data_IF_302076878344
#
_entry.id   IF_302076878344
#
_cell.length_a   1.000
_cell.length_b   1.000
_cell.length_c   1.000
_cell.angle_alpha   90.00
_cell.angle_beta   90.00
_cell.angle_gamma   90.00
#
_symmetry.space_group_name_H-M   'P 1'
#
loop_
_entity.id
_entity.type
_entity.pdbx_description
1 polymer ?
#
# COMPACT_ATOMS: atom_id res chain seq x y z
N UNK A 1 -3.39 33.23 -1.01
CA UNK A 1 -2.96 32.35 0.30
C UNK A 1 -1.61 31.87 0.73
N UNK A 2 -1.84 32.21 2.57
CA UNK A 2 -0.54 31.61 3.23
C UNK A 2 -1.43 30.34 3.88
N UNK A 3 0.03 28.87 3.65
CA UNK A 3 0.34 27.99 4.62
C UNK A 3 1.27 28.19 5.04
N UNK A 4 1.61 27.97 6.68
CA UNK A 4 2.65 28.27 7.15
C UNK A 4 2.82 27.54 8.18
N UNK A 5 3.93 26.82 8.61
CA UNK A 5 3.96 25.85 9.46
C UNK A 5 3.06 24.49 10.31
N UNK A 6 2.56 24.09 8.80
CA UNK A 6 1.67 22.56 8.44
C UNK A 6 2.82 21.90 8.99
N UNK A 7 2.12 20.68 8.93
CA UNK A 7 2.74 19.15 9.75
C UNK A 7 2.33 18.29 8.76
N UNK A 8 2.54 17.38 7.80
CA UNK A 8 1.44 16.31 7.02
C UNK A 8 2.30 15.33 7.30
N UNK A 9 1.69 13.72 7.73
CA UNK A 9 2.34 12.48 7.95
C UNK A 9 1.22 11.58 7.28
N UNK A 10 1.25 10.88 6.10
CA UNK A 10 0.13 10.37 5.32
C UNK A 10 0.12 9.51 4.04
N UNK A 11 -0.66 8.33 4.34
CA UNK A 11 -0.43 8.32 2.74
C UNK A 11 -1.43 8.50 1.70
N UNK A 12 -0.84 9.50 0.42
CA UNK A 12 -1.68 9.97 -0.76
C UNK A 12 -2.25 9.05 -1.83
N UNK A 13 -3.02 9.39 -2.18
CA UNK A 13 -3.21 8.91 -3.70
C UNK A 13 -4.02 10.13 -4.65
N UNK A 14 -3.66 9.76 -5.71
CA UNK A 14 -4.51 10.81 -6.85
C UNK A 14 -4.17 11.09 -8.47
N UNK A 15 -4.66 11.15 -9.08
CA UNK A 15 -4.81 11.25 -10.75
C UNK A 15 -3.51 12.49 -11.10
N UNK A 16 -3.35 13.35 -10.32
CA UNK A 16 -2.45 14.86 -10.61
C UNK A 16 -2.38 15.39 -9.83
N UNK A 17 -1.03 16.26 -9.41
CA UNK A 17 -1.35 17.31 -8.66
C UNK A 17 -1.07 17.03 -6.66
N UNK A 18 -0.56 15.82 -6.94
CA UNK A 18 -0.57 15.20 -5.21
C UNK A 18 0.78 16.16 -4.73
N UNK A 19 0.41 16.25 -3.27
CA UNK A 19 1.67 17.16 -2.75
C UNK A 19 1.04 17.05 -1.43
N UNK A 20 2.33 16.74 -0.34
CA UNK A 20 1.84 16.83 1.30
C UNK A 20 0.90 17.69 1.92
N UNK A 21 1.62 18.74 1.57
CA UNK A 21 0.88 20.05 2.07
C UNK A 21 -0.46 20.54 0.96
N UNK A 22 0.52 20.93 -0.05
CA UNK A 22 -0.73 21.44 -1.29
C UNK A 22 -0.87 20.94 -2.60
N UNK A 23 -1.64 20.22 -2.85
CA UNK A 23 -1.68 19.96 -4.84
C UNK A 23 -1.28 20.79 -5.25
N UNK A 24 -2.29 21.97 -5.50
CA UNK A 24 -1.76 22.94 -6.80
C UNK A 24 -2.43 24.45 -6.20
N UNK A 25 -1.75 25.40 -6.30
CA UNK A 25 -2.03 26.75 -5.80
C UNK A 25 -2.58 27.90 -7.05
N UNK A 26 -3.39 27.20 -7.96
CA UNK A 26 -3.43 27.55 -8.92
C UNK A 26 -5.23 27.33 -9.83
N UNK A 27 -5.88 27.96 -9.48
CA UNK A 27 -7.03 28.07 -10.21
C UNK A 27 -6.89 27.80 -12.01
N UNK A 28 -7.76 27.42 -12.60
CA UNK A 28 -7.23 27.34 -14.22
C UNK A 28 -7.17 28.95 -14.75
N UNK A 29 -6.33 29.37 -15.43
CA UNK A 29 -6.25 30.59 -15.50
C UNK A 29 -5.52 31.68 -14.61
N UNK A 30 -5.25 31.92 -13.62
CA UNK A 30 -5.26 32.91 -12.60
C UNK A 30 -3.84 32.60 -13.16
N UNK A 31 -3.09 33.74 -12.52
CA UNK A 31 -1.60 34.01 -12.90
C UNK A 31 -1.07 34.54 -11.06
N UNK A 32 -1.51 34.02 -10.37
CA UNK A 32 -1.79 34.33 -8.95
C UNK A 32 -0.68 33.80 -8.05
N UNK A 33 0.56 34.49 -8.38
CA UNK A 33 2.25 34.38 -7.16
C UNK A 33 1.53 34.86 -6.00
N UNK A 34 0.94 34.96 -5.63
CA UNK A 34 0.04 35.24 -4.00
C UNK A 34 0.07 34.51 -3.29
N UNK A 35 0.21 33.06 -3.65
CA UNK A 35 0.17 32.20 -2.97
C UNK A 35 2.06 31.73 -2.19
N UNK A 36 1.69 31.59 -0.86
CA UNK A 36 3.25 31.07 -0.19
C UNK A 36 3.17 29.87 0.99
N UNK A 37 4.17 29.20 0.88
CA UNK A 37 3.62 27.91 1.71
C UNK A 37 4.92 27.88 2.38
N UNK A 38 5.16 27.82 3.35
CA UNK A 38 6.85 28.59 4.45
C UNK A 38 6.75 27.50 5.56
N UNK A 39 7.59 26.71 6.00
CA UNK A 39 8.18 26.66 7.17
C UNK A 39 7.29 25.47 7.42
N UNK A 40 6.50 24.78 6.26
CA UNK A 40 6.34 23.45 6.50
C UNK A 40 6.90 22.02 6.49
N UNK A 41 6.27 20.99 7.01
CA UNK A 41 7.66 19.25 6.95
C UNK A 41 6.26 18.80 6.69
N UNK A 42 6.82 17.62 6.07
CA UNK A 42 5.77 16.94 5.24
C UNK A 42 6.86 15.15 5.45
N UNK A 43 5.95 14.03 5.70
CA UNK A 43 6.69 13.03 5.92
C UNK A 43 5.42 11.60 4.95
N UNK A 44 5.47 11.89 3.88
CA UNK A 44 4.05 11.41 2.92
C UNK A 44 4.71 10.55 2.11
N UNK A 45 4.27 9.19 1.42
CA UNK A 45 4.12 8.67 0.86
C UNK A 45 2.95 8.55 -0.14
N UNK A 46 3.49 8.94 -1.39
CA UNK A 46 2.18 8.71 -2.50
C UNK A 46 2.15 7.57 -3.31
N UNK A 47 1.07 6.70 -3.54
CA UNK A 47 1.01 5.82 -3.82
C UNK A 47 0.73 5.26 -5.58
N UNK A 48 0.22 6.12 -5.62
CA UNK A 48 -0.83 6.29 -7.54
C UNK A 48 -0.92 7.99 -7.30
N UNK A 49 -0.02 8.71 -8.48
CA UNK A 49 0.02 9.81 -9.01
C UNK A 49 0.45 8.93 -10.29
N UNK A 50 -0.41 10.20 -11.50
CA UNK A 50 0.31 9.96 -12.80
C UNK A 50 0.96 11.47 -13.19
N UNK A 51 0.89 12.13 -12.93
CA UNK A 51 1.41 13.56 -12.67
C UNK A 51 1.53 14.59 -11.76
N UNK A 52 2.46 15.13 -11.61
CA UNK A 52 2.79 16.17 -10.38
C UNK A 52 2.56 15.85 -9.06
N UNK A 53 3.53 15.41 -8.52
CA UNK A 53 3.99 14.61 -7.39
C UNK A 53 4.89 15.41 -6.35
N UNK A 54 4.45 16.07 -5.53
CA UNK A 54 5.89 16.56 -3.94
C UNK A 54 5.81 16.01 -3.02
N UNK A 55 6.71 15.61 -2.23
CA UNK A 55 6.23 15.57 -1.07
C UNK A 55 5.70 16.53 -0.26
N UNK A 56 6.08 17.97 -1.16
CA UNK A 56 5.56 19.41 -0.31
C UNK A 56 4.26 19.92 -1.01
N UNK A 57 4.34 19.94 -2.29
CA UNK A 57 3.86 19.97 -3.29
C UNK A 57 3.48 19.68 -4.78
N UNK A 58 2.27 19.23 -5.27
CA UNK A 58 2.26 18.62 -6.23
C UNK A 58 2.66 19.70 -7.54
N UNK A 59 2.53 20.83 -7.82
CA UNK A 59 2.76 21.39 -8.72
C UNK A 59 3.53 22.96 -8.01
N UNK A 60 4.68 23.59 -8.55
CA UNK A 60 5.42 24.49 -8.38
C UNK A 60 4.37 25.84 -8.76
N UNK A 61 3.35 26.10 -8.06
CA UNK A 61 2.97 27.63 -8.02
C UNK A 61 2.81 28.46 -6.83
N UNK A 62 3.63 29.47 -6.73
CA UNK A 62 3.19 30.43 -5.47
C UNK A 62 4.82 30.43 -4.97
N UNK A 63 4.69 31.33 -3.78
CA UNK A 63 6.57 31.18 -3.65
C UNK A 63 6.03 29.84 -1.69
N UNK A 64 7.66 29.36 -2.29
CA UNK A 64 7.94 28.48 -1.37
C UNK A 64 9.10 28.63 -0.63
N UNK A 65 9.16 28.45 0.80
CA UNK A 65 10.65 28.93 1.75
C UNK A 65 10.31 27.89 2.98
N UNK A 66 11.90 27.68 2.61
CA UNK A 66 11.84 26.78 3.99
C UNK A 66 11.33 25.08 4.63
N UNK A 67 10.56 24.84 3.41
CA UNK A 67 9.93 23.81 3.74
C UNK A 67 10.66 22.42 3.72
N UNK A 68 10.56 20.77 4.59
CA UNK A 68 11.42 20.07 4.37
C UNK A 68 10.44 18.82 4.47
N UNK A 69 11.04 17.79 3.93
CA UNK A 69 10.76 16.69 3.85
C UNK A 69 11.41 15.13 4.12
N UNK A 70 10.34 14.37 4.55
CA UNK A 70 11.38 12.72 4.46
C UNK A 70 10.42 12.17 3.70
N UNK A 71 11.16 11.87 2.72
CA UNK A 71 10.76 10.79 1.47
C UNK A 71 12.29 10.24 1.18
N UNK A 72 11.96 8.68 0.26
CA UNK A 72 12.58 7.93 0.20
C UNK A 72 12.48 8.25 -1.81
N UNK A 73 11.77 8.71 -2.04
CA UNK A 73 11.32 8.48 -3.61
C UNK A 73 10.47 9.49 -4.23
N UNK A 74 10.10 10.16 -3.14
CA UNK A 74 9.93 11.59 -3.74
C UNK A 74 10.78 13.11 -3.62
N UNK A 75 10.51 13.77 -4.74
CA UNK A 75 11.16 15.08 -4.79
C UNK A 75 10.09 15.76 -3.86
N UNK A 76 10.68 17.22 -3.80
CA UNK A 76 9.99 17.99 -2.51
C UNK A 76 8.85 18.97 -3.58
N UNK A 77 8.65 19.56 -4.55
CA UNK A 77 8.07 20.28 -5.97
C UNK A 77 8.24 19.67 -7.01
N UNK A 78 7.17 19.37 -7.26
CA UNK A 78 6.81 18.75 -8.67
C UNK A 78 7.80 18.10 -9.09
N UNK A 79 8.36 16.77 -8.75
CA UNK A 79 9.44 16.49 -9.33
C UNK A 79 10.75 16.82 -8.91
N UNK A 80 10.69 17.72 -8.16
CA UNK A 80 12.44 18.25 -7.84
C UNK A 80 12.35 18.87 -6.74
N UNK A 81 13.47 18.99 -6.32
CA UNK A 81 14.11 19.35 -4.93
C UNK A 81 14.69 20.46 -5.14
N UNK A 82 13.95 21.64 -4.73
CA UNK A 82 14.50 22.77 -4.56
C UNK A 82 15.45 23.84 -3.07
N UNK A 83 16.27 23.78 -3.30
CA UNK A 83 17.14 24.34 -2.20
C UNK A 83 16.23 25.91 -1.59
N UNK A 84 16.72 26.03 -0.39
CA UNK A 84 15.71 26.53 0.18
C UNK A 84 14.28 27.36 0.21
N UNK A 85 13.97 26.29 -0.55
CA UNK A 85 12.19 25.94 -0.77
C UNK A 85 11.87 24.71 -0.61
N UNK A 86 11.92 23.59 -0.72
CA UNK A 86 11.36 22.34 -0.46
C UNK A 86 12.74 21.30 -0.03
N UNK A 87 13.56 20.93 0.76
CA UNK A 87 14.46 19.98 0.94
C UNK A 87 14.17 19.00 1.52
N UNK A 88 14.53 18.02 1.34
CA UNK A 88 14.94 16.58 2.20
C UNK A 88 15.80 16.58 3.37
N UNK A 89 15.05 16.30 4.38
CA UNK A 89 16.00 15.85 5.16
C UNK A 89 15.70 14.21 5.77
N UNK A 90 16.84 13.90 6.49
CA UNK A 90 16.67 12.52 7.86
C UNK A 90 15.58 12.52 8.67
N UNK A 91 15.25 11.21 8.75
CA UNK A 91 14.28 11.17 9.45
C UNK A 91 14.73 12.06 11.36
N UNK A 92 15.40 11.33 11.62
CA UNK A 92 16.15 11.99 12.81
C UNK A 92 16.09 14.14 12.76
N UNK A 93 17.06 14.55 11.80
CA UNK A 93 16.68 15.57 11.27
C UNK A 93 15.38 15.92 11.93
N UNK A 94 14.20 15.69 11.27
CA UNK A 94 12.50 15.61 11.29
C UNK A 94 12.66 15.70 12.85
N UNK A 95 12.80 14.49 13.42
CA UNK A 95 12.72 14.29 14.82
C UNK A 95 12.81 15.96 16.08
N UNK A 96 14.12 16.59 15.62
CA UNK A 96 14.39 17.75 16.00
C UNK A 96 13.59 18.94 15.88
N UNK A 97 12.86 18.87 14.69
CA UNK A 97 11.69 20.05 14.18
C UNK A 97 10.95 20.59 15.55
N UNK A 98 11.09 22.08 15.56
CA UNK A 98 10.42 22.90 17.21
C UNK A 98 8.17 22.59 16.47
N UNK A 99 8.09 21.99 17.02
CA UNK A 99 6.44 22.00 17.64
C UNK A 99 5.73 20.98 16.49
N UNK A 100 6.88 20.20 16.01
CA UNK A 100 6.61 18.49 15.52
C UNK A 100 5.39 17.84 16.15
N UNK A 101 4.26 17.53 15.46
CA UNK A 101 3.39 16.57 16.21
C UNK A 101 3.67 15.11 17.05
N UNK A 102 3.28 14.66 17.64
CA UNK A 102 3.90 13.34 18.48
C UNK A 102 3.82 12.43 17.46
N UNK A 103 2.56 12.64 16.65
CA UNK A 103 2.36 11.31 15.75
C UNK A 103 3.79 10.76 14.85
N UNK A 104 4.30 12.10 14.73
CA UNK A 104 5.43 11.47 13.86
C UNK A 104 6.59 10.77 14.29
N UNK A 105 6.38 11.04 15.97
CA UNK A 105 7.81 10.23 16.66
C UNK A 105 7.21 8.90 16.86
N UNK A 106 5.84 8.70 16.29
CA UNK A 106 5.41 7.07 16.73
C UNK A 106 5.23 6.52 14.92
N UNK A 107 5.70 5.25 14.40
CA UNK A 107 5.71 4.60 13.30
C UNK A 107 5.05 3.67 13.99
N UNK A 108 3.39 3.15 13.07
CA UNK A 108 2.77 2.05 13.26
C UNK A 108 2.61 0.85 11.77
N UNK A 109 3.24 -0.39 12.10
CA UNK A 109 2.36 -1.62 11.63
C UNK A 109 0.90 -1.99 11.66
N UNK A 110 0.44 -2.18 10.90
CA UNK A 110 -1.40 -2.51 11.21
C UNK A 110 -1.68 -3.86 10.44
N UNK A 111 -2.32 -4.64 10.87
CA UNK A 111 -2.98 -5.62 10.31
C UNK A 111 -4.32 -5.39 10.27
N UNK A 112 -5.25 -5.53 8.84
CA UNK A 112 -6.51 -5.26 8.98
C UNK A 112 -6.94 -6.32 8.15
N UNK A 113 -8.72 -6.91 8.53
CA UNK A 113 -9.49 -7.95 7.16
C UNK A 113 -10.69 -6.87 7.47
N UNK A 114 -11.55 -7.23 6.33
CA UNK A 114 -12.69 -6.54 6.27
C UNK A 114 -12.83 -5.14 6.60
N UNK A 115 -11.66 -4.38 6.63
CA UNK A 115 -11.83 -2.75 7.43
C UNK A 115 -11.92 -2.90 8.79
N UNK A 116 -11.57 -4.16 9.51
CA UNK A 116 -11.25 -4.50 10.94
C UNK A 116 -10.00 -4.37 11.65
N UNK A 117 -9.41 -3.45 12.29
CA UNK A 117 -8.20 -3.99 12.67
C UNK A 117 -7.44 -4.94 13.77
N UNK A 118 -7.11 -5.67 13.00
CA UNK A 118 -6.79 -7.18 13.82
C UNK A 118 -5.80 -6.69 15.21
N UNK A 119 -4.61 -6.60 14.09
CA UNK A 119 -3.50 -6.06 15.24
C UNK A 119 -2.55 -4.38 14.83
N UNK A 120 -2.18 -3.85 15.49
CA UNK A 120 -1.18 -2.71 15.90
C UNK A 120 -0.39 -3.08 16.90
N UNK A 121 1.16 -2.73 15.72
CA UNK A 121 2.51 -2.47 16.50
C UNK A 121 2.95 -0.94 16.32
N UNK A 122 3.95 -0.41 16.90
CA UNK A 122 4.50 0.36 16.96
C UNK A 122 6.01 0.21 16.35
N UNK A 123 6.62 0.99 15.68
CA UNK A 123 8.57 0.35 15.73
C UNK A 123 9.28 1.66 14.90
N UNK A 124 10.44 1.21 15.01
CA UNK A 124 11.28 2.65 15.09
C UNK A 124 11.81 2.60 13.49
N UNK A 125 11.62 3.58 12.86
CA UNK A 125 12.35 3.92 11.61
C UNK A 125 13.44 3.02 11.08
N UNK A 126 13.04 2.06 9.83
CA UNK A 126 13.72 1.28 9.64
C UNK A 126 14.18 -0.18 10.01
N UNK A 127 12.63 -0.28 10.24
CA UNK A 127 13.14 -1.28 11.48
C UNK A 127 12.67 -2.58 10.17
N UNK A 128 12.67 -4.06 10.34
CA UNK A 128 12.21 -4.85 9.88
C UNK A 128 11.50 -6.00 10.53
N UNK A 129 10.86 -6.58 10.03
CA UNK A 129 9.47 -7.88 10.88
C UNK A 129 10.27 -9.09 9.86
N UNK A 130 9.67 -10.11 10.66
CA UNK A 130 9.99 -11.62 10.14
C UNK A 130 8.14 -11.75 9.88
N UNK A 131 7.95 -13.39 9.37
CA UNK A 131 7.18 -13.30 9.39
C UNK A 131 6.15 -14.24 10.49
N UNK A 132 6.40 -14.14 11.84
CA UNK A 132 6.24 -14.16 13.16
C UNK A 132 5.23 -12.74 13.62
N UNK A 133 5.49 -11.41 13.28
CA UNK A 133 4.71 -10.62 13.07
C UNK A 133 3.23 -10.44 12.66
N UNK A 134 2.72 -11.33 11.99
CA UNK A 134 1.74 -11.66 11.04
C UNK A 134 0.53 -12.66 11.97
N UNK A 135 -0.42 -11.87 12.47
CA UNK A 135 -1.67 -12.24 12.99
C UNK A 135 -2.25 -13.40 12.08
N UNK A 136 -2.87 -14.42 12.82
CA UNK A 136 -3.84 -15.60 12.21
C UNK A 136 -4.09 -14.42 10.93
N UNK A 137 -4.48 -15.00 10.55
CA UNK A 137 -5.80 -14.32 9.00
C UNK A 137 -6.93 -14.84 8.94
N UNK A 138 -7.63 -14.51 9.17
CA UNK A 138 -9.15 -14.78 9.46
C UNK A 138 -9.65 -15.66 8.37
N UNK A 139 -10.40 -16.84 8.50
CA UNK A 139 -11.00 -17.56 7.23
C UNK A 139 -12.01 -16.83 7.35
N UNK A 140 -12.33 -16.94 5.41
CA UNK A 140 -13.99 -16.61 5.28
C UNK A 140 -14.03 -17.92 3.94
N UNK A 141 -15.57 -18.29 4.25
CA UNK A 141 -16.25 -19.88 3.94
C UNK A 141 -16.17 -19.03 2.13
N UNK A 142 -15.96 -19.85 1.44
CA UNK A 142 -16.12 -19.90 -0.24
C UNK A 142 -14.25 -18.54 -0.51
N UNK A 143 -13.63 -18.81 0.30
CA UNK A 143 -12.55 -17.58 0.06
C UNK A 143 -11.04 -18.04 -0.43
N UNK A 144 -9.84 -18.00 -0.09
CA UNK A 144 -8.93 -17.90 -0.42
C UNK A 144 -8.40 -16.73 0.05
N UNK A 145 -7.78 -16.53 1.29
CA UNK A 145 -7.19 -15.13 1.90
C UNK A 145 -5.30 -15.55 1.96
N UNK A 146 -4.97 -14.06 1.93
CA UNK A 146 -3.93 -14.45 1.75
C UNK A 146 -3.54 -12.43 2.28
N UNK A 147 -2.21 -12.14 2.59
CA UNK A 147 -1.91 -11.03 3.19
C UNK A 147 -1.78 -10.18 1.76
N UNK A 148 -1.78 -8.94 1.73
CA UNK A 148 -1.18 -8.13 0.11
C UNK A 148 0.07 -7.55 0.16
N UNK A 149 0.70 -8.06 1.41
CA UNK A 149 2.21 -8.19 1.61
C UNK A 149 3.09 -9.08 2.45
N UNK A 150 3.67 -9.48 2.01
CA UNK A 150 4.90 -10.61 2.59
C UNK A 150 6.35 -10.40 3.38
N UNK A 151 6.67 -8.85 2.56
CA UNK A 151 7.79 -8.63 3.13
C UNK A 151 7.98 -7.11 3.67
N UNK A 152 8.45 -6.93 5.22
CA UNK A 152 8.28 -6.05 5.70
C UNK A 152 9.79 -5.65 6.37
N UNK A 153 10.47 -4.90 5.40
CA UNK A 153 11.93 -4.75 5.47
C UNK A 153 11.78 -3.29 5.39
N UNK A 154 13.03 -2.61 6.06
CA UNK A 154 13.07 -1.56 5.97
C UNK A 154 11.81 -0.34 5.70
N UNK A 155 10.96 -0.94 7.09
CA UNK A 155 9.71 0.14 7.27
C UNK A 155 10.32 1.74 7.72
N UNK A 156 9.76 2.43 6.89
CA UNK A 156 10.06 4.03 6.99
C UNK A 156 8.98 4.55 7.32
N UNK A 157 7.73 4.51 7.00
CA UNK A 157 6.43 4.93 7.07
C UNK A 157 5.70 4.01 7.35
N UNK A 158 4.13 4.84 8.26
CA UNK A 158 3.11 3.69 8.83
C UNK A 158 3.36 3.02 7.86
N UNK A 159 2.46 1.58 7.83
CA UNK A 159 2.75 0.64 7.19
C UNK A 159 1.10 0.11 7.38
N UNK A 160 0.70 -0.35 6.45
CA UNK A 160 -0.55 -0.94 6.66
C UNK A 160 -1.03 -2.45 5.63
N UNK A 161 -1.12 -3.47 6.74
CA UNK A 161 -1.02 -4.68 5.18
C UNK A 161 -2.51 -5.19 5.84
N UNK A 162 -3.28 -5.56 4.84
CA UNK A 162 -4.86 -6.01 4.46
C UNK A 162 -4.60 -7.50 3.84
N UNK A 163 -5.71 -7.68 4.32
CA UNK A 163 -6.29 -9.23 4.02
C UNK A 163 -7.07 -9.28 2.83
N UNK A 164 -6.38 -10.20 1.35
CA UNK A 164 -6.95 -10.31 0.35
C UNK A 164 -7.88 -11.38 0.26
N UNK A 165 -8.83 -11.22 0.45
CA UNK A 165 -10.04 -12.50 -0.22
C UNK A 165 -10.35 -12.80 -1.65
N UNK A 166 -9.73 -14.08 -2.55
CA UNK A 166 -10.15 -14.11 -3.24
C UNK A 166 -11.00 -15.64 -3.59
N UNK A 167 -11.97 -15.01 -4.14
CA UNK A 167 -13.41 -16.34 -4.24
C UNK A 167 -12.78 -17.42 -4.79
N UNK A 168 -12.87 -18.38 -4.38
CA UNK A 168 -12.76 -20.18 -5.21
C UNK A 168 -13.67 -19.73 -6.57
N UNK A 169 -12.99 -20.58 -7.34
CA UNK A 169 -13.77 -20.87 -8.72
C UNK A 169 -14.58 -21.80 -8.31
N UNK A 170 -16.10 -21.62 -8.75
CA UNK A 170 -17.16 -22.75 -8.70
C UNK A 170 -17.30 -23.19 -9.80
N UNK A 171 -16.75 -23.28 -10.72
CA UNK A 171 -17.21 -23.44 -12.32
C UNK A 171 -15.91 -24.72 -12.55
N UNK A 172 -15.73 -25.70 -11.72
CA UNK A 172 -15.21 -26.76 -11.98
C UNK A 172 -15.69 -28.18 -12.23
N UNK A 173 -16.22 -28.57 -13.23
CA UNK A 173 -16.72 -29.59 -13.81
C UNK A 173 -15.92 -31.13 -13.40
N UNK A 174 -15.48 -31.32 -12.73
CA UNK A 174 -14.98 -32.64 -12.42
C UNK A 174 -15.34 -34.04 -13.17
N UNK A 175 -14.55 -34.29 -14.27
CA UNK A 175 -14.60 -35.59 -14.95
C UNK A 175 -13.37 -36.53 -14.69
N UNK A 176 -14.70 -38.21 -14.11
CA UNK A 176 -13.44 -39.14 -14.47
C UNK A 176 -13.53 -39.50 -15.75
N UNK A 177 -12.12 -39.42 -16.20
CA UNK A 177 -12.05 -40.08 -17.64
C UNK A 177 -10.91 -41.55 -17.24
N UNK A 178 -11.45 -42.77 -17.53
CA UNK A 178 -10.41 -44.16 -17.83
C UNK A 178 -9.14 -44.03 -19.05
N UNK A 179 -8.17 -43.48 -18.45
CA UNK A 179 -6.46 -43.72 -19.14
C UNK A 179 -5.99 -44.56 -18.88
N UNK A 180 -5.90 -45.57 -19.71
CA UNK A 180 -4.89 -47.17 -19.59
C UNK A 180 -5.40 -47.43 -18.30
N UNK A 181 -6.61 -47.77 -17.73
CA UNK A 181 -6.93 -48.49 -16.42
C UNK A 181 -6.98 -48.05 -15.09
N UNK A 182 -6.50 -46.26 -15.43
CA UNK A 182 -6.06 -45.24 -14.58
C UNK A 182 -7.41 -44.11 -14.01
N UNK A 183 -7.60 -44.07 -13.22
CA UNK A 183 -9.18 -42.54 -13.61
C UNK A 183 -8.27 -41.68 -13.29
N UNK A 184 -8.14 -40.93 -14.19
CA UNK A 184 -7.95 -39.41 -14.28
C UNK A 184 -8.74 -38.44 -14.05
N UNK A 185 -8.50 -37.31 -13.04
CA UNK A 185 -9.83 -36.34 -13.05
C UNK A 185 -9.34 -35.23 -14.05
N UNK A 186 -10.35 -35.25 -14.18
CA UNK A 186 -9.97 -34.03 -15.50
C UNK A 186 -10.95 -32.68 -14.86
N UNK A 187 -10.28 -31.43 -14.67
CA UNK A 187 -10.97 -30.22 -14.25
C UNK A 187 -11.18 -29.37 -15.43
N UNK A 188 -12.40 -29.23 -16.04
CA UNK A 188 -12.57 -27.99 -17.13
C UNK A 188 -13.61 -26.87 -16.23
N UNK A 189 -12.73 -25.99 -16.60
CA UNK A 189 -13.06 -24.11 -16.10
C UNK A 189 -12.39 -22.97 -16.50
N UNK A 190 -13.47 -22.05 -15.86
CA UNK A 190 -12.25 -20.77 -16.50
C UNK A 190 -11.84 -20.54 -14.95
N UNK A 191 -10.16 -21.17 -15.02
CA UNK A 191 -9.56 -20.82 -13.72
C UNK A 191 -8.34 -19.70 -14.24
N UNK A 192 -7.79 -19.13 -13.02
CA UNK A 192 -6.86 -18.27 -12.93
C UNK A 192 -5.62 -19.08 -12.48
N UNK A 193 -4.57 -19.04 -13.56
CA UNK A 193 -3.29 -20.03 -12.76
C UNK A 193 -2.56 -19.21 -11.94
N UNK A 194 -3.10 -18.64 -11.16
CA UNK A 194 -2.68 -17.57 -10.16
C UNK A 194 -3.27 -17.98 -8.56
N UNK A 195 -4.28 -18.73 -9.04
CA UNK A 195 -5.64 -18.97 -7.88
C UNK A 195 -5.64 -20.42 -7.82
N UNK A 196 -5.50 -20.77 -6.57
CA UNK A 196 -5.02 -22.27 -6.06
C UNK A 196 -7.03 -23.08 -6.11
N UNK A 197 -6.89 -23.89 -6.86
CA UNK A 197 -7.92 -24.55 -7.29
C UNK A 197 -7.94 -25.64 -5.71
N UNK A 198 -9.19 -25.59 -5.39
CA UNK A 198 -10.05 -26.55 -4.03
C UNK A 198 -10.63 -27.30 -4.80
N UNK A 199 -10.27 -28.34 -5.09
CA UNK A 199 -11.30 -29.50 -5.29
C UNK A 199 -11.75 -29.98 -3.56
N UNK A 200 -13.07 -29.72 -2.71
CA UNK A 200 -13.45 -30.33 -1.93
C UNK A 200 -14.53 -31.13 -2.34
N UNK A 201 -14.37 -32.62 -1.87
CA UNK A 201 -14.59 -34.16 -1.97
C UNK A 201 -16.11 -34.28 -2.06
N UNK A 202 -16.91 -33.04 -1.26
CA UNK A 202 -18.65 -33.44 -1.22
C UNK A 202 -19.13 -33.60 -2.21
N UNK A 203 -18.33 -32.56 -3.75
CA UNK A 203 -18.89 -32.75 -4.72
C UNK A 203 -18.52 -33.95 -5.70
N UNK A 204 -17.84 -34.87 -5.44
CA UNK A 204 -17.15 -35.75 -6.30
C UNK A 204 -17.48 -37.50 -5.66
N UNK A 205 -16.91 -37.52 -4.21
CA UNK A 205 -17.91 -38.61 -3.94
C UNK A 205 -17.50 -38.23 -2.60
N UNK A 206 -18.29 -38.77 -1.40
CA UNK A 206 -18.32 -38.32 -0.37
C UNK A 206 -16.91 -39.02 0.66
N UNK A 207 -15.94 -38.60 0.02
CA UNK A 207 -14.57 -39.41 0.88
C UNK A 207 -13.55 -38.28 0.27
N UNK A 208 -13.75 -37.27 0.04
CA UNK A 208 -12.80 -36.28 -0.23
C UNK A 208 -11.44 -36.06 0.62
N UNK A 209 -10.37 -36.30 1.23
CA UNK A 209 -9.64 -35.57 1.76
C UNK A 209 -9.12 -34.15 1.43
N UNK A 210 -8.62 -33.23 1.74
CA UNK A 210 -7.84 -32.08 0.92
C UNK A 210 -6.84 -32.93 0.58
N UNK A 211 -6.86 -32.96 -0.67
CA UNK A 211 -5.63 -33.38 -1.44
C UNK A 211 -5.10 -32.34 -1.70
N UNK A 212 -3.48 -31.84 -1.43
CA UNK A 212 -2.56 -31.04 -1.62
C UNK A 212 -3.42 -30.62 -2.87
N UNK A 213 -2.76 -28.73 -2.85
CA UNK A 213 -3.60 -27.90 -4.15
C UNK A 213 -2.11 -28.42 -5.15
N UNK A 214 -2.53 -28.74 -6.64
CA UNK A 214 -1.95 -28.59 -7.66
C UNK A 214 -1.57 -27.98 -8.40
N UNK A 215 -0.74 -27.75 -9.05
CA UNK A 215 -0.56 -26.68 -10.21
C UNK A 215 -0.78 -27.52 -11.49
N UNK A 216 -2.26 -27.38 -12.01
CA UNK A 216 -2.66 -27.72 -13.07
C UNK A 216 -1.49 -26.91 -14.20
N UNK A 217 -0.49 -27.89 -14.99
CA UNK A 217 0.04 -27.27 -15.99
C UNK A 217 -0.61 -26.84 -17.04
N UNK A 218 -1.46 -26.17 -17.76
CA UNK A 218 -1.99 -26.07 -19.36
C UNK A 218 -0.74 -26.50 -19.56
N UNK A 219 -1.29 -27.56 -20.91
CA UNK A 219 -0.89 -27.93 -22.08
C UNK A 219 -1.09 -27.49 -22.93
#
# INVERSE_FOLDING_TARGET
ATIRGCFAKCTLSGRSYVGGIVGSGLERGAEDTSSTVTGCCSMVRITDCEQYSGAIAGRNVGEFLENFFVSDTLAGIDGQSYGGKAEPIGYDALLETEHLPDEFRTLTLRFEADDAVLTQKTFSYGDSFDEHVYPELPQKDGYYAQWDRTELEDLRFDTVVSAVYTPYTTAVSAGVRRDNEQDVFLVEGDYDDNVPLFCTRDSIAKQCKVIDHWQVKSR
#
